data_IF_926779613530
#
_entry.id   IF_926779613530
#
_cell.length_a   1.000
_cell.length_b   1.000
_cell.length_c   1.000
_cell.angle_alpha   90.00
_cell.angle_beta   90.00
_cell.angle_gamma   90.00
#
_symmetry.space_group_name_H-M   'P 1'
#
loop_
_entity.id
_entity.type
_entity.pdbx_description
1 polymer ?
#
# COMPACT_ATOMS: atom_id res chain seq x y z
N UNK A 1 -3.68 -26.46 4.80
CA UNK A 1 -2.76 -26.49 3.27
C UNK A 1 -2.78 -24.75 3.61
N UNK A 2 -3.97 -24.06 3.05
CA UNK A 2 -3.69 -22.36 2.76
C UNK A 2 -2.66 -21.65 3.97
N UNK A 3 -2.68 -21.88 4.95
CA UNK A 3 -1.80 -21.34 5.95
C UNK A 3 -0.14 -21.25 5.43
N UNK A 4 0.17 -22.60 5.29
CA UNK A 4 1.56 -22.49 4.96
C UNK A 4 2.02 -21.98 3.78
N UNK A 5 1.46 -21.95 2.54
CA UNK A 5 1.07 -20.69 1.76
C UNK A 5 1.26 -19.37 1.46
N UNK A 6 -0.12 -19.33 2.39
CA UNK A 6 0.11 -17.61 3.21
C UNK A 6 1.18 -16.91 3.37
N UNK A 7 2.12 -18.25 4.84
CA UNK A 7 3.13 -17.65 5.01
C UNK A 7 4.42 -17.68 4.52
N UNK A 8 4.56 -18.71 3.41
CA UNK A 8 5.69 -18.60 2.21
C UNK A 8 5.38 -17.33 1.64
N UNK A 9 4.30 -16.54 1.24
CA UNK A 9 4.32 -15.34 0.68
C UNK A 9 4.49 -14.00 1.43
N UNK A 10 4.49 -14.10 2.78
CA UNK A 10 4.40 -12.47 3.92
C UNK A 10 3.16 -12.47 3.68
N UNK A 11 1.89 -13.34 3.47
CA UNK A 11 0.93 -12.87 3.22
C UNK A 11 1.04 -11.39 2.14
N UNK A 12 1.68 -11.24 1.37
CA UNK A 12 1.03 -10.63 0.02
C UNK A 12 0.53 -11.22 -0.99
N UNK A 13 -0.25 -10.57 -1.62
CA UNK A 13 -1.43 -10.46 -2.65
C UNK A 13 -1.67 -9.64 -3.65
N UNK A 14 -0.61 -9.57 -4.48
CA UNK A 14 -0.71 -8.52 -5.50
C UNK A 14 -2.32 -8.21 -6.43
N UNK A 15 -2.47 -6.59 -6.37
CA UNK A 15 -4.30 -6.73 -7.17
C UNK A 15 -3.83 -7.21 -8.35
N UNK A 16 -4.89 -8.37 -9.03
CA UNK A 16 -5.00 -8.62 -10.02
C UNK A 16 -5.33 -7.33 -11.09
N UNK A 17 -4.44 -7.62 -12.38
CA UNK A 17 -4.50 -6.60 -13.26
C UNK A 17 -5.57 -6.07 -14.02
N UNK A 18 -6.73 -6.97 -13.79
CA UNK A 18 -8.14 -6.79 -14.75
C UNK A 18 -9.09 -5.86 -13.18
N UNK A 19 -8.46 -6.12 -12.39
CA UNK A 19 -9.78 -5.23 -11.25
C UNK A 19 -9.49 -3.82 -11.51
N UNK A 20 -8.06 -3.40 -12.36
CA UNK A 20 -7.30 -1.79 -12.34
C UNK A 20 -8.51 -0.76 -13.08
N UNK A 21 -9.10 -1.03 -14.26
CA UNK A 21 -9.86 -0.06 -15.02
C UNK A 21 -11.29 0.01 -13.74
N UNK A 22 -11.74 -1.04 -13.14
CA UNK A 22 -12.85 -0.91 -12.24
C UNK A 22 -12.64 -0.38 -11.32
N UNK A 23 -11.73 -0.78 -10.18
CA UNK A 23 -11.49 1.15 -9.43
C UNK A 23 -10.91 2.28 -9.91
N UNK A 24 -10.18 2.58 -11.00
CA UNK A 24 -9.97 3.67 -11.87
C UNK A 24 -11.28 4.34 -11.83
N UNK A 25 -11.99 3.64 -12.47
CA UNK A 25 -13.36 4.28 -12.50
C UNK A 25 -14.64 4.89 -11.18
N UNK A 26 -14.05 4.19 -10.03
CA UNK A 26 -15.04 4.45 -8.72
C UNK A 26 -14.82 5.59 -8.65
N UNK A 27 -12.93 5.84 -8.46
CA UNK A 27 -12.77 7.35 -7.59
C UNK A 27 -12.44 8.21 -8.68
N UNK A 28 -11.70 9.65 -8.81
CA UNK A 28 -11.24 10.73 -9.26
C UNK A 28 -10.42 11.15 -8.16
N UNK A 29 -9.58 11.11 -9.01
CA UNK A 29 -8.35 11.54 -7.95
C UNK A 29 -8.01 13.23 -8.93
N UNK A 30 -7.44 13.99 -7.76
CA UNK A 30 -6.62 15.25 -8.11
C UNK A 30 -5.58 15.20 -9.24
N UNK A 31 -5.63 15.15 -10.59
CA UNK A 31 -4.60 15.04 -11.23
C UNK A 31 -3.17 16.34 -10.68
N UNK A 32 -2.16 15.77 -10.83
CA UNK A 32 -0.57 16.25 -9.94
C UNK A 32 -0.46 16.00 -8.85
N UNK A 33 -1.49 15.08 -8.46
CA UNK A 33 -1.43 14.73 -6.16
C UNK A 33 -0.30 13.92 -6.20
N UNK A 34 -0.76 13.34 -4.80
CA UNK A 34 0.02 12.26 -4.64
C UNK A 34 -0.43 11.15 -3.90
N UNK A 35 0.14 9.69 -4.36
CA UNK A 35 -0.64 8.76 -3.95
C UNK A 35 0.77 7.89 -3.24
N UNK A 36 -0.47 7.19 -1.83
CA UNK A 36 1.10 6.41 -1.12
C UNK A 36 0.51 4.87 -1.31
N UNK A 37 1.19 3.62 -1.11
CA UNK A 37 1.18 2.51 -1.20
C UNK A 37 1.95 1.87 0.53
N UNK A 38 1.45 2.05 1.62
CA UNK A 38 2.49 1.36 2.90
C UNK A 38 2.96 0.29 3.07
N UNK A 39 2.37 -0.42 1.89
CA UNK A 39 2.50 -1.91 2.17
C UNK A 39 2.40 -2.48 0.35
N UNK A 40 3.92 -1.43 -0.51
CA UNK A 40 3.57 -1.41 -1.81
C UNK A 40 3.83 -2.72 -2.42
N UNK A 41 4.60 -3.50 -1.71
CA UNK A 41 5.30 -5.14 -1.94
C UNK A 41 6.04 -4.71 -3.17
N UNK A 42 6.23 -5.03 -4.24
CA UNK A 42 6.74 -5.09 -5.79
C UNK A 42 6.42 -3.48 -6.79
N UNK A 43 5.28 -3.01 -5.97
CA UNK A 43 5.06 -1.63 -6.69
C UNK A 43 4.00 -1.65 -7.26
N UNK A 44 3.76 -2.79 -8.26
CA UNK A 44 2.84 -2.79 -9.60
C UNK A 44 1.43 -2.44 -9.65
N UNK A 45 0.81 -2.78 -8.06
CA UNK A 45 -0.12 -1.95 -7.88
C UNK A 45 -0.62 -0.38 -7.69
N UNK A 46 0.74 0.28 -7.15
CA UNK A 46 0.99 1.45 -7.00
C UNK A 46 1.02 2.49 -8.32
N UNK A 47 1.85 1.93 -9.16
CA UNK A 47 2.56 2.08 -10.13
C UNK A 47 1.35 2.63 -11.55
N UNK A 48 0.49 0.81 -11.15
CA UNK A 48 -0.72 0.92 -12.65
C UNK A 48 -1.87 2.09 -11.89
N UNK A 49 -1.87 2.22 -10.89
CA UNK A 49 -2.91 3.06 -10.38
C UNK A 49 -2.76 4.49 -10.41
N UNK A 50 -1.19 4.84 -9.93
CA UNK A 50 -0.96 6.61 -10.03
C UNK A 50 -0.73 6.80 -11.47
N UNK A 51 -0.74 6.02 -12.14
CA UNK A 51 -0.64 6.25 -13.85
C UNK A 51 -2.07 6.48 -14.49
N UNK A 52 -2.54 5.32 -14.26
CA UNK A 52 -4.06 5.93 -14.14
C UNK A 52 -4.56 7.22 -13.64
N UNK A 53 -4.57 7.86 -12.73
CA UNK A 53 -4.92 9.01 -12.01
C UNK A 53 -4.35 9.71 -12.08
N UNK A 54 -3.07 9.81 -12.40
CA UNK A 54 -1.95 11.11 -12.54
C UNK A 54 -1.62 11.22 -11.76
N UNK A 55 -1.52 10.58 -10.71
CA UNK A 55 -0.80 10.69 -9.38
C UNK A 55 0.69 10.78 -9.22
N UNK A 56 1.63 11.39 -8.44
CA UNK A 56 2.68 11.19 -7.78
C UNK A 56 2.87 9.80 -7.25
N UNK A 57 3.59 8.49 -7.37
CA UNK A 57 3.41 7.37 -6.44
C UNK A 57 4.29 7.59 -4.99
N UNK A 58 4.32 6.71 -4.49
CA UNK A 58 5.48 6.93 -3.29
C UNK A 58 4.85 5.31 -2.34
N UNK A 59 5.72 4.47 -2.17
CA UNK A 59 5.92 3.34 -1.58
C UNK A 59 6.55 3.15 -0.21
N UNK A 60 6.30 2.03 0.75
CA UNK A 60 6.81 1.69 1.69
C UNK A 60 7.00 0.12 1.57
N UNK A 61 7.53 -0.03 1.79
CA UNK A 61 7.41 -1.78 2.15
C UNK A 61 8.86 -2.28 2.75
N UNK A 62 8.11 -3.45 4.06
CA UNK A 62 8.77 -3.40 5.25
C UNK A 62 10.08 -5.03 4.07
N UNK A 63 9.51 -5.53 3.16
CA UNK A 63 10.42 -6.43 3.02
C UNK A 63 11.99 -5.80 1.85
N UNK A 64 13.09 -5.62 2.21
CA UNK A 64 14.16 -5.44 1.36
C UNK A 64 14.31 -5.72 -0.16
N UNK A 65 14.28 -7.13 -0.33
CA UNK A 65 14.12 -7.14 -1.55
C UNK A 65 12.94 -6.61 -2.84
N UNK A 66 11.83 -6.82 -2.42
CA UNK A 66 10.79 -6.27 -2.51
C UNK A 66 10.17 -4.44 -2.30
N UNK A 67 11.41 -3.96 -1.50
CA UNK A 67 11.50 -2.62 -1.30
C UNK A 67 12.80 -2.41 -2.24
N UNK A 68 13.54 -3.31 -2.62
CA UNK A 68 14.69 -2.59 -3.69
C UNK A 68 13.99 -2.47 -5.34
N UNK A 69 12.73 -3.65 -5.44
CA UNK A 69 12.33 -3.53 -6.69
C UNK A 69 11.53 -1.75 -6.99
N UNK A 70 10.65 -1.45 -5.44
CA UNK A 70 10.16 -0.28 -5.34
C UNK A 70 11.10 1.18 -6.20
N UNK A 71 12.20 1.18 -5.46
CA UNK A 71 13.41 2.19 -5.88
C UNK A 71 13.58 2.00 -6.96
N UNK A 72 13.73 1.09 -7.78
CA UNK A 72 14.15 0.86 -9.13
C UNK A 72 12.99 1.54 -9.45
N UNK A 73 11.84 1.10 -9.66
CA UNK A 73 10.64 1.46 -10.46
C UNK A 73 10.48 3.01 -9.88
N UNK A 74 10.83 3.58 -8.85
CA UNK A 74 10.06 5.13 -8.39
C UNK A 74 11.44 5.96 -8.28
N UNK A 75 12.32 5.18 -7.81
CA UNK A 75 13.16 6.08 -7.27
C UNK A 75 13.57 6.36 -5.80
N UNK A 76 14.57 6.85 -5.37
CA UNK A 76 14.96 6.62 -4.00
C UNK A 76 14.25 7.71 -3.05
N UNK A 77 13.73 8.90 -4.07
CA UNK A 77 12.75 9.88 -3.16
C UNK A 77 11.28 9.77 -3.22
N UNK A 78 10.92 7.97 -3.65
CA UNK A 78 9.57 7.89 -3.86
C UNK A 78 9.61 6.53 -3.26
N UNK A 79 10.63 5.81 -2.79
CA UNK A 79 10.81 4.39 -2.36
C UNK A 79 11.09 4.32 -0.97
N UNK A 80 11.16 3.49 0.03
CA UNK A 80 11.05 3.71 1.48
C UNK A 80 11.40 2.01 1.53
N UNK A 81 12.56 1.36 2.80
CA UNK A 81 11.88 0.34 2.92
C UNK A 81 11.82 0.42 4.40
N UNK A 82 10.63 0.17 5.08
CA UNK A 82 10.25 0.14 6.02
C UNK A 82 8.79 -0.57 6.84
N UNK A 83 8.24 -0.52 8.19
CA UNK A 83 7.38 -0.96 8.94
C UNK A 83 6.45 0.11 8.92
N UNK A 84 5.27 0.12 7.99
CA UNK A 84 3.89 1.09 7.91
C UNK A 84 3.60 1.28 9.18
N UNK A 85 3.85 0.97 10.36
CA UNK A 85 3.49 1.15 12.08
C UNK A 85 4.26 2.22 11.98
N UNK A 86 5.42 2.89 11.58
CA UNK A 86 6.96 4.00 12.00
C UNK A 86 6.95 4.34 10.53
N UNK A 87 6.10 4.07 9.59
CA UNK A 87 6.70 5.12 8.45
C UNK A 87 6.53 6.43 8.99
N UNK A 88 7.45 7.53 8.63
CA UNK A 88 7.13 8.94 8.81
C UNK A 88 6.82 9.60 7.24
N UNK A 89 6.02 10.15 6.94
CA UNK A 89 5.61 10.94 5.82
C UNK A 89 4.74 12.23 5.97
N UNK A 90 4.61 13.19 5.36
CA UNK A 90 3.62 14.40 5.80
C UNK A 90 1.94 13.76 6.12
N UNK A 91 1.47 14.33 7.07
CA UNK A 91 -0.09 14.02 7.73
C UNK A 91 -0.96 14.87 6.28
N UNK A 92 -1.75 13.89 6.19
CA UNK A 92 -3.11 14.81 5.46
C UNK A 92 -2.85 15.44 3.77
N UNK A 93 -1.31 14.65 3.21
CA UNK A 93 -0.92 14.74 1.77
C UNK A 93 -0.58 14.39 0.70
N UNK A 94 -1.75 13.23 1.08
CA UNK A 94 -2.25 12.09 0.03
C UNK A 94 -3.50 11.99 -0.72
N UNK A 95 -3.75 12.35 -2.03
CA UNK A 95 -4.64 12.47 -2.63
C UNK A 95 -5.35 10.96 -2.92
N UNK A 96 -4.71 9.68 -2.30
CA UNK A 96 -5.18 8.34 -2.34
C UNK A 96 -4.44 7.81 -1.92
N UNK A 97 -4.59 6.93 -0.50
CA UNK A 97 -3.79 5.72 0.19
C UNK A 97 -4.14 4.96 -0.42
N UNK A 98 -3.86 3.45 -1.19
CA UNK A 98 -3.67 2.16 -1.65
C UNK A 98 -3.25 1.38 -0.31
N UNK A 99 -4.23 1.00 0.33
CA UNK A 99 -3.23 0.21 1.51
C UNK A 99 -3.88 -1.16 1.43
N UNK A 100 -3.18 -2.18 0.94
CA UNK A 100 -3.10 -3.73 0.89
C UNK A 100 -2.23 -4.23 1.77
N UNK A 101 -2.47 -4.27 2.98
CA UNK A 101 -1.71 -4.69 4.00
C UNK A 101 -1.57 -6.21 3.86
N UNK A 102 -0.49 -6.90 4.64
CA UNK A 102 0.04 -8.57 4.73
C UNK A 102 -1.07 -9.14 5.35
N UNK A 103 -1.85 -9.89 4.55
CA UNK A 103 -3.10 -10.82 5.32
C UNK A 103 -2.56 -12.19 6.09
N UNK A 104 -2.40 -11.67 7.42
CA UNK A 104 -1.92 -13.05 8.28
C UNK A 104 -3.13 -12.68 9.71
N UNK A 105 -3.16 -14.00 10.14
CA UNK A 105 -4.01 -13.95 11.49
C UNK A 105 -2.36 -14.02 12.25
N UNK A 106 -2.57 -13.67 13.62
CA UNK A 106 -2.03 -13.40 14.99
C UNK A 106 -1.11 -14.90 15.17
N UNK A 107 -0.08 -15.07 15.10
CA UNK A 107 0.64 -16.05 15.86
C UNK A 107 0.87 -15.20 17.45
N UNK A 108 0.06 -15.20 18.01
CA UNK A 108 0.09 -15.72 19.25
C UNK A 108 -0.08 -15.07 20.63
N UNK A 109 -1.84 -14.58 20.10
CA UNK A 109 -2.80 -13.94 21.08
C UNK A 109 -4.07 -14.72 21.26
N UNK A 110 -5.04 -14.66 22.65
CA UNK A 110 -6.47 -15.52 22.25
C UNK A 110 -7.61 -14.47 22.01
N UNK A 111 -7.05 -12.86 21.17
CA UNK A 111 -7.99 -12.49 20.61
C UNK A 111 -7.36 -12.05 19.43
N UNK A 112 -8.34 -12.68 18.46
CA UNK A 112 -8.04 -12.21 16.82
C UNK A 112 -8.33 -10.72 16.86
N UNK A 113 -6.99 -10.25 17.10
CA UNK A 113 -7.02 -9.00 16.50
C UNK A 113 -6.97 -8.74 14.85
N UNK A 114 -7.90 -8.13 13.93
CA UNK A 114 -7.19 -8.38 12.51
C UNK A 114 -6.35 -7.26 12.23
N UNK A 115 -5.27 -7.38 12.22
CA UNK A 115 -3.77 -6.16 11.58
C UNK A 115 -4.07 -5.13 10.54
N UNK A 116 -4.75 -5.96 9.81
CA UNK A 116 -5.35 -4.94 8.41
C UNK A 116 -6.14 -4.07 8.59
N UNK A 117 -6.98 -4.09 9.64
CA UNK A 117 -7.66 -3.10 10.19
C UNK A 117 -6.99 -2.25 11.20
N UNK A 118 -6.74 -2.11 11.67
CA UNK A 118 -5.21 -1.37 12.32
C UNK A 118 -4.45 -0.72 11.61
N UNK A 119 -3.91 -1.78 10.51
CA UNK A 119 -3.26 -0.89 9.08
C UNK A 119 -4.19 0.46 8.50
N UNK A 120 -5.34 -0.41 8.23
CA UNK A 120 -6.13 0.75 7.73
C UNK A 120 -6.69 2.13 8.03
N UNK A 121 -6.98 1.81 9.50
CA UNK A 121 -7.35 3.46 10.53
C UNK A 121 -5.54 3.89 10.81
N UNK A 122 -4.88 3.01 10.70
CA UNK A 122 -3.19 4.13 10.92
C UNK A 122 -3.22 4.49 9.67
N UNK A 123 -3.45 4.25 8.43
CA UNK A 123 -3.31 4.70 6.96
C UNK A 123 -3.94 6.08 6.51
N UNK A 124 -5.41 6.07 7.41
CA UNK A 124 -6.08 7.55 7.65
C UNK A 124 -5.41 9.04 7.33
N UNK A 125 -4.49 9.01 8.66
CA UNK A 125 -3.69 9.98 9.12
C UNK A 125 -3.09 10.61 7.86
N UNK A 126 -2.69 9.76 6.76
CA UNK A 126 -1.63 10.55 5.50
C UNK A 126 -2.74 11.12 4.34
N UNK A 127 -4.20 10.45 4.33
CA UNK A 127 -5.09 11.01 3.40
C UNK A 127 -5.64 12.45 3.41
N UNK A 128 -5.57 13.00 2.42
CA UNK A 128 -5.57 15.19 2.70
C UNK A 128 -6.73 14.87 2.74
N UNK A 129 -8.01 16.14 2.69
CA UNK A 129 -9.14 16.50 2.59
C UNK A 129 -10.06 16.17 1.82
N UNK A 130 -10.79 15.29 2.01
CA UNK A 130 -12.28 14.97 0.81
C UNK A 130 -11.19 13.72 -0.43
N UNK A 131 -10.34 13.45 0.41
CA UNK A 131 -9.30 12.37 -0.30
C UNK A 131 -9.72 10.78 0.22
N UNK A 132 -9.29 9.81 -0.45
CA UNK A 132 -10.03 8.52 -0.53
C UNK A 132 -8.45 7.74 0.27
N UNK A 133 -8.91 6.28 1.14
CA UNK A 133 -7.96 4.99 1.63
C UNK A 133 -8.47 4.23 0.37
#
# INVERSE_FOLDING_TARGET
MAHLKSLARGGYYPLPNEHIPALTSYFKANQGGRMLDPCAGEGAALQALASAWGLTPYANELDADRAAMCRETFGLGQAVAGDLATLRTPTRAYSIVYANPPYTANTGGAVEKRREVEHLIHSWKWVADGAFV
#
